data_IF_675170351912
#
_entry.id   IF_675170351912
#
_cell.length_a   1.000
_cell.length_b   1.000
_cell.length_c   1.000
_cell.angle_alpha   90.00
_cell.angle_beta   90.00
_cell.angle_gamma   90.00
#
_symmetry.space_group_name_H-M   'P 1'
#
loop_
_entity.id
_entity.type
_entity.pdbx_description
1 polymer ?
#
# COMPACT_ATOMS: atom_id res chain seq x y z
N UNK A 1 -28.26 -12.14 -23.37
CA UNK A 1 -27.89 -10.90 -23.98
C UNK A 1 -26.09 -10.56 -23.11
N UNK A 2 -24.89 -10.42 -24.16
CA UNK A 2 -24.24 -9.84 -23.68
C UNK A 2 -23.62 -8.54 -22.71
N UNK A 3 -23.52 -8.62 -21.59
CA UNK A 3 -23.26 -7.50 -20.64
C UNK A 3 -21.83 -7.22 -21.06
N UNK A 4 -21.93 -5.29 -21.00
CA UNK A 4 -20.43 -4.41 -21.19
C UNK A 4 -20.51 -3.93 -19.74
N UNK A 5 -19.59 -3.75 -19.54
CA UNK A 5 -18.50 -2.83 -18.23
C UNK A 5 -18.73 -1.55 -18.54
N UNK A 6 -19.18 -0.96 -17.87
CA UNK A 6 -19.56 0.66 -17.69
C UNK A 6 -17.61 1.18 -18.52
N UNK A 7 -16.76 1.09 -17.90
CA UNK A 7 -16.00 1.76 -18.09
C UNK A 7 -15.62 1.44 -19.99
N UNK A 8 -15.67 0.32 -20.53
CA UNK A 8 -15.96 -0.05 -21.62
C UNK A 8 -16.78 0.58 -22.68
N UNK A 9 -17.82 1.24 -21.86
CA UNK A 9 -18.69 1.78 -22.87
C UNK A 9 -18.47 3.47 -22.56
N UNK A 10 -17.71 4.02 -21.41
CA UNK A 10 -17.36 5.50 -21.45
C UNK A 10 -16.32 5.60 -21.87
N UNK A 11 -15.04 5.00 -22.33
CA UNK A 11 -13.77 4.93 -23.30
C UNK A 11 -13.42 4.76 -24.01
N UNK A 12 -14.00 3.65 -24.46
CA UNK A 12 -13.46 2.83 -26.02
C UNK A 12 -14.40 3.32 -27.13
N UNK A 13 -14.15 3.27 -28.39
CA UNK A 13 -14.62 3.49 -29.43
C UNK A 13 -15.84 2.60 -29.38
N UNK A 14 -17.27 2.97 -29.53
CA UNK A 14 -18.29 2.29 -29.45
C UNK A 14 -19.39 2.88 -30.14
N UNK A 15 -19.42 3.19 -31.03
CA UNK A 15 -19.87 3.67 -32.32
C UNK A 15 -20.54 2.22 -33.12
N UNK A 16 -19.54 1.48 -33.23
CA UNK A 16 -20.39 -0.14 -33.80
C UNK A 16 -21.55 -0.77 -33.09
N UNK A 17 -21.90 -0.08 -31.74
CA UNK A 17 -22.80 -0.35 -30.76
C UNK A 17 -24.08 0.23 -30.54
N UNK A 18 -23.80 1.48 -31.26
CA UNK A 18 -24.70 2.56 -31.25
C UNK A 18 -26.39 2.08 -32.09
N UNK A 19 -27.59 2.79 -31.41
CA UNK A 19 -28.54 2.01 -31.47
C UNK A 19 -28.83 0.74 -30.99
N UNK A 20 -27.66 -0.12 -31.35
CA UNK A 20 -28.19 -1.66 -30.55
C UNK A 20 -28.75 -1.80 -29.25
N UNK A 21 -29.13 -2.95 -28.88
CA UNK A 21 -29.65 -3.19 -27.85
C UNK A 21 -28.27 -3.99 -26.44
N UNK A 22 -28.17 -3.12 -25.77
CA UNK A 22 -26.66 -3.89 -24.84
C UNK A 22 -27.52 -4.26 -23.39
N UNK A 23 -26.73 -4.79 -22.75
CA UNK A 23 -26.83 -4.68 -21.52
C UNK A 23 -25.64 -4.60 -20.29
N UNK A 24 -26.02 -3.72 -19.43
CA UNK A 24 -25.46 -3.15 -18.21
C UNK A 24 -25.97 -3.57 -16.97
N UNK A 25 -25.43 -4.20 -15.67
CA UNK A 25 -25.52 -4.63 -14.69
C UNK A 25 -24.42 -4.00 -13.45
N UNK A 26 -25.26 -3.16 -12.50
CA UNK A 26 -24.77 -2.47 -11.61
C UNK A 26 -25.39 -2.11 -10.66
N UNK A 27 -24.67 -1.30 -9.76
CA UNK A 27 -25.55 -0.91 -8.28
C UNK A 27 -26.11 0.61 -8.52
N UNK A 28 -26.95 1.06 -8.31
CA UNK A 28 -27.56 2.30 -8.36
C UNK A 28 -26.71 3.35 -7.48
N UNK A 29 -26.55 4.58 -7.92
CA UNK A 29 -26.06 5.47 -7.30
C UNK A 29 -27.30 6.81 -6.82
N UNK A 30 -28.25 6.67 -8.02
CA UNK A 30 -29.17 8.10 -8.00
C UNK A 30 -30.11 7.19 -8.96
N UNK A 31 -31.13 8.14 -8.21
CA UNK A 31 -32.80 7.98 -9.44
C UNK A 31 -33.34 9.42 -9.32
N UNK A 32 -34.06 9.75 -10.29
CA UNK A 32 -34.22 11.52 -10.18
C UNK A 32 -34.97 10.94 -11.18
N UNK A 33 -36.06 12.04 -11.49
CA UNK A 33 -37.14 12.25 -12.74
C UNK A 33 -38.78 13.05 -12.33
N UNK A 34 -39.54 12.45 -13.18
CA UNK A 34 -40.76 12.73 -12.82
C UNK A 34 -41.94 12.25 -13.76
N UNK A 35 -43.11 12.14 -13.68
CA UNK A 35 -44.07 11.16 -14.05
C UNK A 35 -44.15 10.77 -15.43
N UNK A 36 -42.98 11.65 -16.27
CA UNK A 36 -42.52 11.41 -17.63
C UNK A 36 -41.56 10.65 -18.13
N UNK A 37 -40.87 10.38 -17.54
CA UNK A 37 -38.69 9.67 -17.70
C UNK A 37 -38.53 10.02 -16.25
N UNK A 38 -37.80 8.68 -16.07
CA UNK A 38 -36.68 8.49 -14.78
C UNK A 38 -35.38 8.63 -15.55
N UNK A 39 -34.27 8.49 -14.86
CA UNK A 39 -32.98 8.94 -14.87
C UNK A 39 -32.43 8.46 -13.52
N UNK A 40 -31.68 6.62 -13.75
CA UNK A 40 -31.24 6.22 -13.04
C UNK A 40 -29.56 6.00 -13.51
N UNK A 41 -28.91 6.57 -12.41
CA UNK A 41 -27.31 6.31 -12.39
C UNK A 41 -27.02 5.08 -11.82
N UNK A 42 -26.47 4.13 -12.76
CA UNK A 42 -25.87 3.02 -12.53
C UNK A 42 -24.34 3.17 -12.47
N UNK A 43 -23.68 2.35 -10.95
CA UNK A 43 -22.09 1.81 -11.32
C UNK A 43 -22.12 0.21 -11.21
N UNK A 44 -20.84 -0.31 -12.14
CA UNK A 44 -20.45 -1.11 -11.98
C UNK A 44 -19.07 -1.77 -11.13
N UNK A 45 -18.36 -0.54 -11.00
CA UNK A 45 -17.18 -0.64 -9.96
C UNK A 45 -15.73 -0.32 -11.05
N UNK A 46 -16.35 -0.74 -12.41
CA UNK A 46 -14.46 -0.64 -13.05
C UNK A 46 -14.05 0.81 -13.82
N UNK A 47 -14.87 1.73 -13.11
CA UNK A 47 -15.20 2.87 -13.53
C UNK A 47 -15.41 4.21 -12.71
N UNK A 48 -14.84 5.17 -12.08
CA UNK A 48 -15.47 5.96 -11.11
C UNK A 48 -16.87 7.08 -11.29
N UNK A 49 -17.05 6.61 -12.73
CA UNK A 49 -18.11 7.19 -13.57
C UNK A 49 -19.09 6.31 -13.94
N UNK A 50 -20.72 7.11 -14.14
CA UNK A 50 -21.66 6.12 -13.89
C UNK A 50 -22.21 6.13 -15.02
N UNK A 51 -22.84 5.27 -15.51
CA UNK A 51 -24.17 5.21 -17.06
C UNK A 51 -25.49 5.97 -16.79
N UNK A 52 -25.62 6.46 -17.60
CA UNK A 52 -27.25 7.05 -16.97
C UNK A 52 -28.07 5.92 -18.15
N UNK A 53 -29.45 5.28 -17.11
CA UNK A 53 -30.22 4.70 -17.76
C UNK A 53 -31.52 5.93 -17.48
N UNK A 54 -31.94 5.63 -18.98
CA UNK A 54 -33.68 6.54 -19.34
C UNK A 54 -34.66 5.63 -19.31
N UNK A 55 -35.83 5.21 -18.23
CA UNK A 55 -36.53 4.73 -18.27
C UNK A 55 -37.67 5.11 -18.74
N UNK A 56 -38.79 4.98 -19.23
CA UNK A 56 -40.56 5.68 -19.01
C UNK A 56 -41.12 4.81 -17.99
N UNK A 57 -41.42 5.83 -17.15
CA UNK A 57 -42.16 5.67 -15.73
C UNK A 57 -43.85 4.72 -16.13
N UNK A 58 -43.68 4.88 -17.04
CA UNK A 58 -45.87 3.95 -17.51
C UNK A 58 -45.13 2.29 -17.95
N UNK A 59 -43.91 2.19 -18.34
CA UNK A 59 -43.42 0.66 -18.93
C UNK A 59 -43.14 0.14 -17.36
N UNK A 60 -42.19 0.53 -16.85
CA UNK A 60 -41.65 0.30 -15.62
C UNK A 60 -41.98 0.96 -14.01
N UNK A 61 -43.44 0.89 -13.81
CA UNK A 61 -43.80 1.57 -12.60
C UNK A 61 -42.92 0.46 -11.59
N UNK A 62 -43.54 -0.28 -11.72
CA UNK A 62 -43.00 -1.71 -10.34
C UNK A 62 -41.60 -1.48 -10.07
N UNK A 63 -40.82 -1.92 -11.17
CA UNK A 63 -39.39 -1.74 -11.04
C UNK A 63 -38.92 -0.45 -10.24
N UNK A 64 -39.42 0.67 -10.90
CA UNK A 64 -39.14 1.95 -10.53
C UNK A 64 -39.26 2.21 -8.91
N UNK A 65 -40.61 1.17 -8.47
CA UNK A 65 -41.03 1.22 -7.29
C UNK A 65 -39.57 1.09 -6.41
N UNK A 66 -39.34 -0.15 -6.86
CA UNK A 66 -38.05 -1.19 -6.09
C UNK A 66 -36.93 0.02 -6.31
N UNK A 67 -36.39 0.37 -6.87
CA UNK A 67 -35.13 0.98 -7.03
C UNK A 67 -34.89 2.54 -6.39
N UNK A 68 -33.94 1.95 -5.36
CA UNK A 68 -33.44 2.90 -4.82
C UNK A 68 -31.94 3.22 -4.36
N UNK A 69 -31.36 4.11 -4.32
CA UNK A 69 -29.96 4.09 -3.76
C UNK A 69 -29.15 2.66 -2.90
N UNK A 70 -28.43 2.22 -4.11
CA UNK A 70 -27.78 0.71 -3.57
C UNK A 70 -28.28 -0.47 -4.52
N UNK A 71 -29.57 -0.11 -4.77
CA UNK A 71 -29.95 -1.23 -5.60
C UNK A 71 -29.16 -2.34 -6.44
N UNK A 72 -29.58 -3.54 -6.91
CA UNK A 72 -28.78 -4.06 -8.01
C UNK A 72 -30.09 -4.23 -8.77
N UNK A 73 -28.85 -3.83 -10.32
CA UNK A 73 -30.25 -3.80 -11.38
C UNK A 73 -29.56 -4.48 -12.63
N UNK A 74 -29.99 -5.01 -13.46
CA UNK A 74 -29.60 -4.88 -14.97
C UNK A 74 -30.67 -4.48 -16.02
N UNK A 75 -30.47 -3.59 -16.73
CA UNK A 75 -30.85 -2.94 -17.60
C UNK A 75 -30.03 -3.10 -19.16
N UNK A 76 -31.36 -3.75 -19.74
CA UNK A 76 -31.33 -4.26 -21.24
C UNK A 76 -31.88 -3.29 -22.02
N UNK A 77 -31.29 -2.49 -23.33
CA UNK A 77 -31.77 -1.23 -23.79
C UNK A 77 -30.56 -0.59 -24.66
N UNK A 78 -31.28 0.70 -25.67
CA UNK A 78 -30.49 1.07 -26.82
C UNK A 78 -29.47 2.00 -26.21
N UNK A 79 -27.94 1.76 -26.50
CA UNK A 79 -26.88 2.92 -26.47
C UNK A 79 -27.51 4.00 -27.32
N UNK A 80 -27.35 4.83 -26.84
CA UNK A 80 -27.62 6.44 -27.55
C UNK A 80 -26.79 7.40 -27.24
N UNK A 81 -26.66 8.24 -28.18
CA UNK A 81 -26.22 9.75 -27.41
C UNK A 81 -26.31 10.29 -26.53
N UNK A 82 -25.82 10.98 -25.54
CA UNK A 82 -26.58 11.47 -24.57
C UNK A 82 -27.01 12.56 -25.20
N UNK A 83 -28.59 12.80 -24.94
CA UNK A 83 -28.57 14.74 -24.81
C UNK A 83 -28.17 15.12 -23.43
N UNK A 84 -27.83 14.71 -22.27
CA UNK A 84 -27.19 15.65 -20.99
C UNK A 84 -25.45 15.42 -21.43
N UNK A 85 -25.54 16.92 -20.60
CA UNK A 85 -23.74 17.43 -20.36
C UNK A 85 -23.16 16.65 -19.50
N UNK A 86 -21.91 16.18 -19.69
CA UNK A 86 -21.18 15.36 -19.05
C UNK A 86 -20.67 13.82 -19.19
N UNK A 87 -21.96 13.43 -20.12
CA UNK A 87 -21.62 11.69 -20.72
C UNK A 87 -21.66 11.95 -21.81
N UNK A 88 -20.86 10.96 -22.79
CA UNK A 88 -21.15 10.63 -24.24
C UNK A 88 -22.39 9.84 -24.72
N UNK A 89 -22.45 9.36 -24.08
CA UNK A 89 -24.05 8.28 -24.44
C UNK A 89 -24.45 7.54 -22.72
N UNK A 90 -26.03 7.27 -23.14
CA UNK A 90 -26.94 6.62 -22.04
C UNK A 90 -27.89 5.79 -22.96
N UNK A 91 -28.31 5.17 -22.06
CA UNK A 91 -28.81 3.89 -22.13
C UNK A 91 -30.58 3.86 -21.99
N UNK A 92 -31.27 3.75 -23.29
CA UNK A 92 -32.58 3.98 -23.22
C UNK A 92 -33.21 2.50 -22.73
N UNK A 93 -33.56 2.08 -21.47
CA UNK A 93 -34.56 0.92 -21.36
C UNK A 93 -35.19 -0.18 -21.83
N UNK A 94 -34.82 -1.00 -22.32
CA UNK A 94 -36.27 -1.71 -22.72
C UNK A 94 -36.32 -2.67 -22.39
N UNK A 95 -35.56 -3.47 -21.26
CA UNK A 95 -36.07 -3.96 -20.20
C UNK A 95 -34.91 -3.99 -18.64
N UNK A 96 -35.67 -3.55 -17.50
CA UNK A 96 -35.19 -4.06 -16.25
C UNK A 96 -35.58 -4.73 -15.49
N UNK A 97 -34.28 -5.40 -14.51
CA UNK A 97 -34.25 -6.76 -13.64
C UNK A 97 -33.80 -6.03 -12.47
N UNK A 98 -34.49 -5.87 -11.17
CA UNK A 98 -34.09 -6.07 -9.70
C UNK A 98 -34.00 -7.04 -9.36
N UNK A 99 -32.54 -7.26 -9.19
CA UNK A 99 -31.62 -8.02 -8.55
C UNK A 99 -32.03 -8.18 -6.76
N UNK A 100 -31.38 -7.31 -6.45
CA UNK A 100 -31.82 -6.80 -5.20
C UNK A 100 -32.09 -5.28 -4.78
N UNK A 101 -32.74 -5.22 -3.99
CA UNK A 101 -33.27 -3.79 -3.06
C UNK A 101 -32.60 -3.63 -2.60
N UNK A 102 -32.43 -1.80 -1.73
CA UNK A 102 -32.05 -1.53 -0.37
C UNK A 102 -33.10 -0.55 -0.08
N UNK A 103 -33.38 -1.02 1.06
CA UNK A 103 -34.48 0.05 1.88
C UNK A 103 -33.96 1.18 2.09
N UNK A 104 -34.61 2.09 1.79
CA UNK A 104 -34.30 3.31 1.79
C UNK A 104 -34.02 3.69 3.67
N UNK A 105 -34.54 3.64 4.21
CA UNK A 105 -34.35 3.70 5.37
C UNK A 105 -33.59 3.16 6.23
N UNK A 106 -32.75 1.79 6.03
CA UNK A 106 -31.88 1.45 6.53
C UNK A 106 -30.34 0.75 6.11
N UNK A 107 -30.27 1.38 4.31
CA UNK A 107 -29.31 1.70 3.61
C UNK A 107 -28.49 2.78 4.27
N UNK A 108 -27.38 2.50 4.40
CA UNK A 108 -26.54 3.48 5.12
C UNK A 108 -25.94 4.52 4.29
N UNK A 109 -25.54 4.19 3.32
CA UNK A 109 -24.91 5.04 1.98
C UNK A 109 -26.41 5.76 1.61
N UNK A 110 -26.72 6.65 1.72
CA UNK A 110 -27.47 7.83 1.55
C UNK A 110 -26.81 8.97 0.89
N UNK A 111 -27.33 9.81 -0.32
CA UNK A 111 -26.69 10.77 -0.95
C UNK A 111 -26.75 12.24 -0.23
N UNK A 112 -25.31 11.75 1.24
CA UNK A 112 -24.93 12.65 1.73
C UNK A 112 -23.41 12.51 1.88
N UNK A 113 -22.88 13.54 2.78
CA UNK A 113 -21.02 12.83 2.85
C UNK A 113 -21.72 12.27 4.11
N UNK A 114 -20.22 11.75 3.86
CA UNK A 114 -19.79 10.74 5.39
C UNK A 114 -18.64 10.44 5.79
N UNK A 115 -18.62 10.84 7.18
CA UNK A 115 -17.05 10.66 7.42
C UNK A 115 -16.22 10.18 7.28
N UNK A 116 -14.75 9.71 7.50
CA UNK A 116 -14.42 8.30 7.23
C UNK A 116 -14.45 7.28 8.23
N UNK A 117 -14.64 8.17 9.83
CA UNK A 117 -14.85 7.26 10.68
C UNK A 117 -15.91 6.32 10.53
N UNK A 118 -17.16 7.51 10.38
CA UNK A 118 -18.43 6.32 9.94
C UNK A 118 -17.98 5.26 9.04
N UNK A 119 -17.54 5.49 7.56
CA UNK A 119 -17.25 4.55 6.47
C UNK A 119 -16.25 3.55 7.03
N UNK A 120 -15.21 3.80 8.33
CA UNK A 120 -14.97 2.88 8.84
C UNK A 120 -15.48 1.57 9.46
N UNK A 121 -16.27 2.34 10.27
CA UNK A 121 -17.62 1.11 10.72
C UNK A 121 -18.34 0.73 10.05
N UNK A 122 -18.62 1.13 8.86
CA UNK A 122 -19.47 0.35 8.09
C UNK A 122 -18.13 -0.20 6.71
N UNK A 123 -17.12 -0.89 7.50
CA UNK A 123 -16.12 -1.28 6.48
C UNK A 123 -16.53 -2.45 5.27
N UNK A 124 -17.67 -3.26 5.70
CA UNK A 124 -18.04 -4.72 4.53
C UNK A 124 -18.87 -3.12 3.76
N UNK A 125 -19.60 -2.31 3.52
CA UNK A 125 -20.14 -1.20 2.49
C UNK A 125 -19.60 -0.20 2.12
N UNK A 126 -18.14 0.08 2.39
CA UNK A 126 -17.15 1.46 2.61
C UNK A 126 -17.16 1.67 0.88
N UNK A 127 -16.67 0.37 0.16
CA UNK A 127 -16.57 0.01 -0.94
C UNK A 127 -17.53 0.29 -2.31
N UNK A 128 -18.36 0.72 -1.71
CA UNK A 128 -19.54 1.24 -2.35
C UNK A 128 -19.76 2.94 -2.78
N UNK A 129 -18.96 3.84 -2.13
CA UNK A 129 -18.36 5.01 -1.93
C UNK A 129 -17.34 4.95 -3.20
N UNK A 130 -17.50 6.56 -3.75
CA UNK A 130 -16.79 6.91 -4.72
C UNK A 130 -15.18 6.81 -4.31
N UNK A 131 -15.26 7.11 -3.45
CA UNK A 131 -13.80 7.25 -2.56
C UNK A 131 -13.24 6.07 -2.27
N UNK A 132 -13.83 5.45 -1.77
CA UNK A 132 -13.20 4.06 -1.59
C UNK A 132 -12.97 3.25 -3.23
N UNK A 133 -14.08 3.43 -3.67
CA UNK A 133 -13.77 2.30 -4.86
C UNK A 133 -12.50 2.83 -6.23
N UNK A 134 -12.47 4.11 -5.97
CA UNK A 134 -11.02 5.07 -6.66
C UNK A 134 -9.65 4.55 -5.74
N UNK A 135 -9.91 4.57 -4.42
CA UNK A 135 -8.55 3.99 -3.68
C UNK A 135 -8.10 2.75 -4.14
N UNK A 136 -9.79 1.96 -4.63
CA UNK A 136 -9.16 0.23 -4.90
C UNK A 136 -8.82 0.12 -6.58
N UNK A 137 -9.27 0.81 -6.91
CA UNK A 137 -9.14 0.89 -8.25
C UNK A 137 -7.38 1.44 -8.36
N UNK A 138 -6.94 2.04 -7.73
CA UNK A 138 -4.78 3.00 -7.68
C UNK A 138 -4.37 1.88 -7.13
N UNK A 139 -4.90 0.65 -5.81
CA UNK A 139 -4.13 0.10 -5.56
C UNK A 139 -3.80 -1.40 -6.30
N UNK A 140 -4.87 -1.51 -6.85
CA UNK A 140 -5.01 -2.93 -8.20
C UNK A 140 -3.80 -2.33 -8.98
N UNK A 141 -4.11 -1.47 -9.45
CA UNK A 141 -3.06 -0.68 -10.57
C UNK A 141 -1.79 -0.12 -10.26
N UNK A 142 -1.55 -0.13 -8.96
CA UNK A 142 -0.31 0.44 -8.38
C UNK A 142 0.21 -1.44 -8.10
N UNK A 143 -0.45 -2.39 -7.95
CA UNK A 143 -0.10 -3.59 -7.57
C UNK A 143 0.35 -4.23 -8.64
N UNK A 144 -0.23 -3.94 -9.80
CA UNK A 144 0.45 -4.51 -10.99
C UNK A 144 1.53 -3.92 -11.76
N UNK A 145 1.67 -2.67 -11.56
CA UNK A 145 2.85 -1.79 -12.16
C UNK A 145 3.72 -2.43 -10.89
N UNK A 146 4.06 -2.70 -10.04
CA UNK A 146 5.19 -3.09 -9.34
C UNK A 146 5.47 -4.47 -9.31
N UNK A 147 4.70 -5.18 -10.18
CA UNK A 147 5.09 -6.46 -10.72
C UNK A 147 5.70 -6.20 -11.99
N UNK A 148 5.50 -5.57 -13.15
CA UNK A 148 5.49 -5.09 -14.11
C UNK A 148 7.04 -4.76 -14.02
N UNK A 149 7.22 -3.49 -12.98
CA UNK A 149 8.57 -2.84 -13.48
C UNK A 149 9.49 -4.03 -12.83
N UNK A 150 9.57 -4.94 -11.84
CA UNK A 150 10.29 -5.47 -11.38
C UNK A 150 10.52 -6.93 -12.45
N UNK A 151 9.19 -7.19 -13.31
CA UNK A 151 9.24 -8.48 -14.34
C UNK A 151 10.07 -8.05 -15.78
N UNK A 152 9.87 -6.84 -15.51
CA UNK A 152 10.37 -5.87 -16.96
C UNK A 152 12.03 -6.37 -16.82
N UNK A 153 12.32 -6.22 -15.64
CA UNK A 153 13.83 -6.11 -15.08
C UNK A 153 14.22 -7.41 -14.55
N UNK A 154 14.05 -7.91 -14.99
CA UNK A 154 14.27 -9.74 -14.46
C UNK A 154 14.49 -10.25 -13.41
N UNK A 155 13.75 -9.40 -12.36
CA UNK A 155 13.44 -10.59 -11.34
C UNK A 155 12.37 -11.25 -11.15
N UNK A 156 12.83 -12.25 -10.10
CA UNK A 156 12.39 -13.18 -9.68
C UNK A 156 10.90 -12.73 -9.05
N UNK A 157 9.84 -13.09 -9.16
CA UNK A 157 9.00 -12.93 -7.60
C UNK A 157 8.79 -13.91 -6.92
N UNK A 158 9.61 -14.31 -5.67
CA UNK A 158 9.99 -14.91 -4.55
C UNK A 158 9.00 -14.80 -3.53
N UNK A 159 8.13 -16.28 -2.92
CA UNK A 159 7.68 -16.16 -1.70
C UNK A 159 8.50 -17.03 -1.00
N UNK A 160 8.38 -15.61 0.16
CA UNK A 160 9.08 -16.15 0.99
C UNK A 160 8.25 -16.75 2.38
N UNK A 161 8.28 -17.62 3.37
CA UNK A 161 7.22 -18.35 4.43
C UNK A 161 6.45 -17.18 5.15
N UNK A 162 5.27 -17.01 5.82
CA UNK A 162 4.73 -16.28 6.66
C UNK A 162 4.69 -16.36 7.89
N UNK A 163 4.97 -17.51 8.02
CA UNK A 163 5.42 -18.28 9.30
C UNK A 163 6.87 -18.32 9.59
N UNK A 164 7.52 -18.19 10.53
CA UNK A 164 8.56 -18.19 11.03
C UNK A 164 8.90 -18.44 12.20
N UNK A 165 10.36 -19.04 12.43
CA UNK A 165 11.19 -19.21 14.04
C UNK A 165 12.11 -18.00 13.79
N UNK A 166 11.96 -16.75 12.98
CA UNK A 166 13.28 -15.97 13.01
C UNK A 166 12.80 -14.55 12.75
N UNK A 167 13.24 -14.05 13.86
CA UNK A 167 13.03 -12.22 14.24
C UNK A 167 13.95 -12.04 13.24
N UNK A 168 13.75 -10.94 12.29
CA UNK A 168 14.00 -10.23 11.17
C UNK A 168 15.15 -8.93 11.68
N UNK A 169 13.87 -8.34 12.60
CA UNK A 169 14.01 -6.79 13.53
C UNK A 169 14.31 -6.81 14.59
N UNK A 170 14.02 -7.94 15.13
CA UNK A 170 14.76 -8.04 16.71
C UNK A 170 13.63 -7.39 17.18
N UNK A 171 12.71 -6.76 16.84
CA UNK A 171 11.69 -5.96 17.19
C UNK A 171 10.77 -7.04 18.53
N UNK A 172 10.68 -7.81 18.71
CA UNK A 172 10.14 -8.55 19.49
C UNK A 172 8.56 -8.78 20.04
N UNK A 173 8.07 -7.96 19.25
CA UNK A 173 6.14 -7.85 18.74
C UNK A 173 6.12 -8.81 17.61
N UNK A 174 6.16 -9.74 17.61
CA UNK A 174 5.25 -10.80 16.92
C UNK A 174 3.87 -11.41 16.88
N UNK A 175 3.11 -11.59 16.70
CA UNK A 175 1.61 -12.77 16.65
C UNK A 175 2.36 -13.64 16.54
N UNK A 176 1.48 -14.90 17.88
CA UNK A 176 2.82 -16.23 17.62
C UNK A 176 1.95 -17.26 16.89
N UNK A 177 1.90 -18.01 16.20
CA UNK A 177 1.35 -19.03 15.74
C UNK A 177 1.95 -20.04 16.27
N UNK A 178 0.61 -20.96 17.24
CA UNK A 178 0.47 -21.72 17.79
C UNK A 178 -0.58 -22.99 17.63
N UNK A 179 -0.04 -23.85 18.13
CA UNK A 179 -1.63 -24.91 17.91
C UNK A 179 -1.74 -25.82 19.47
N UNK A 180 -0.78 -25.13 20.49
CA UNK A 180 -0.83 -25.30 21.97
C UNK A 180 -2.52 -25.11 22.40
N UNK A 181 -3.04 -25.64 23.64
CA UNK A 181 -4.11 -25.01 24.26
C UNK A 181 -3.59 -23.92 24.99
N UNK A 182 -4.50 -22.65 24.09
CA UNK A 182 -3.84 -21.65 25.06
C UNK A 182 -4.15 -21.42 26.90
N UNK A 183 -5.09 -22.21 27.23
CA UNK A 183 -5.89 -22.68 28.06
C UNK A 183 -4.89 -23.18 29.11
N UNK A 184 -4.35 -24.14 28.92
CA UNK A 184 -3.89 -25.27 29.42
C UNK A 184 -2.30 -25.86 28.33
N UNK A 185 -1.60 -25.08 28.25
CA UNK A 185 0.03 -25.51 27.37
C UNK A 185 0.94 -26.18 28.38
N UNK A 186 1.46 -26.69 27.36
CA UNK A 186 2.24 -27.66 28.14
C UNK A 186 3.38 -27.44 28.61
N UNK A 187 4.35 -27.51 29.73
CA UNK A 187 5.33 -26.74 30.08
C UNK A 187 6.53 -27.55 30.65
N UNK A 188 7.54 -27.18 30.73
CA UNK A 188 8.67 -27.64 31.15
C UNK A 188 8.82 -27.20 32.64
N UNK A 189 10.04 -28.18 33.45
CA UNK A 189 10.23 -27.93 34.85
C UNK A 189 10.28 -26.66 35.13
N UNK A 190 10.77 -25.63 34.65
CA UNK A 190 10.76 -24.50 35.03
C UNK A 190 9.84 -23.60 34.97
N UNK A 191 9.00 -24.10 34.63
CA UNK A 191 7.56 -23.36 33.89
C UNK A 191 7.44 -22.83 32.83
N UNK A 192 8.15 -22.12 31.86
CA UNK A 192 8.40 -21.93 30.42
C UNK A 192 7.56 -23.08 29.72
N UNK A 193 6.96 -22.40 28.59
CA UNK A 193 5.65 -22.99 27.76
C UNK A 193 7.23 -24.28 27.01
N UNK A 194 6.64 -25.32 26.80
CA UNK A 194 7.31 -26.60 25.77
C UNK A 194 6.96 -26.25 24.61
N UNK A 195 7.58 -25.54 23.81
CA UNK A 195 7.45 -25.09 22.40
C UNK A 195 7.66 -26.60 21.47
N UNK A 196 8.53 -27.35 21.83
CA UNK A 196 9.15 -28.50 21.87
C UNK A 196 7.47 -29.70 21.04
N UNK A 197 6.30 -29.82 22.19
CA UNK A 197 5.36 -30.32 21.85
C UNK A 197 4.51 -29.47 20.88
N UNK A 198 4.63 -28.19 20.16
CA UNK A 198 4.07 -27.42 19.51
C UNK A 198 3.97 -27.92 17.73
N UNK A 199 3.30 -27.49 17.06
CA UNK A 199 3.35 -28.42 15.16
C UNK A 199 4.83 -28.60 15.04
N UNK A 200 5.52 -27.52 15.27
CA UNK A 200 6.34 -27.41 14.51
C UNK A 200 7.87 -27.36 15.32
N UNK A 201 7.65 -28.25 16.46
CA UNK A 201 8.52 -28.45 17.46
C UNK A 201 9.71 -26.99 18.26
N UNK A 202 8.83 -25.69 18.18
CA UNK A 202 9.59 -24.88 18.45
C UNK A 202 8.32 -23.72 18.34
N UNK A 203 9.23 -22.46 18.78
CA UNK A 203 8.26 -21.20 18.83
C UNK A 203 8.40 -20.80 17.50
N UNK A 204 7.39 -19.92 16.77
CA UNK A 204 6.63 -19.61 15.77
C UNK A 204 5.86 -18.07 15.70
N UNK A 205 5.72 -17.54 14.72
CA UNK A 205 5.13 -16.05 15.03
C UNK A 205 5.22 -16.75 13.29
N UNK A 206 3.84 -15.41 13.16
CA UNK A 206 3.90 -14.60 11.58
C UNK A 206 5.05 -13.85 11.33
N UNK A 207 5.63 -13.65 10.11
CA UNK A 207 6.95 -12.75 10.03
C UNK A 207 6.64 -11.33 9.88
N UNK A 208 7.45 -10.69 10.35
CA UNK A 208 7.41 -9.29 10.01
C UNK A 208 8.09 -8.48 8.68
N UNK A 209 9.11 -9.55 7.72
CA UNK A 209 9.67 -9.29 7.03
C UNK A 209 9.86 -10.65 6.07
N UNK A 210 10.31 -10.41 4.67
CA UNK A 210 10.78 -11.63 3.73
C UNK A 210 12.11 -11.53 3.63
N UNK A 211 12.67 -10.49 4.21
CA UNK A 211 14.59 -9.81 3.73
C UNK A 211 15.13 -11.23 3.76
N UNK A 212 15.41 -12.11 5.05
CA UNK A 212 16.29 -12.48 5.31
C UNK A 212 16.22 -13.60 4.28
N UNK A 213 15.52 -14.29 4.30
CA UNK A 213 14.93 -15.69 3.09
C UNK A 213 15.05 -14.74 1.72
N UNK A 214 14.80 -13.89 1.57
CA UNK A 214 14.84 -12.96 0.15
C UNK A 214 16.34 -13.19 -0.36
N UNK A 215 17.17 -12.74 0.88
CA UNK A 215 18.58 -12.41 0.59
C UNK A 215 19.15 -13.74 -0.02
N UNK A 216 18.70 -14.95 0.38
CA UNK A 216 18.76 -16.54 -0.05
C UNK A 216 18.79 -16.58 -1.37
N UNK A 217 17.58 -16.09 -1.74
CA UNK A 217 17.01 -15.99 -2.92
C UNK A 217 17.83 -15.53 -4.21
N UNK A 218 18.21 -13.96 -3.78
CA UNK A 218 19.24 -13.38 -4.16
C UNK A 218 20.38 -13.74 -4.52
N UNK A 219 20.94 -14.45 -3.78
CA UNK A 219 22.18 -15.06 -3.99
C UNK A 219 22.52 -15.60 -4.32
N UNK A 220 21.32 -16.35 -5.18
CA UNK A 220 21.30 -17.81 -6.17
C UNK A 220 21.00 -17.08 -7.00
N UNK A 221 19.85 -16.25 -7.53
CA UNK A 221 18.74 -16.08 -8.97
C UNK A 221 19.23 -14.87 -9.09
N UNK A 222 20.20 -13.71 -8.51
CA UNK A 222 20.57 -12.76 -8.69
C UNK A 222 19.62 -11.49 -8.37
N UNK A 223 18.33 -11.48 -9.02
CA UNK A 223 17.92 -10.33 -8.39
C UNK A 223 16.20 -11.24 -8.11
N UNK A 224 16.17 -11.01 -7.14
CA UNK A 224 14.07 -11.39 -6.61
C UNK A 224 13.68 -10.18 -6.16
N UNK A 225 12.16 -10.19 -5.91
CA UNK A 225 11.34 -9.47 -4.92
C UNK A 225 10.54 -10.03 -4.44
N UNK A 226 9.97 -9.73 -2.89
CA UNK A 226 8.64 -10.55 -2.49
C UNK A 226 7.64 -9.34 -2.63
N UNK A 227 6.96 -9.90 -2.58
CA UNK A 227 5.02 -9.14 -2.87
C UNK A 227 3.90 -9.98 -1.68
N UNK A 228 3.79 -9.35 -0.28
CA UNK A 228 3.21 -10.05 0.42
C UNK A 228 3.10 -9.61 1.89
N UNK A 229 1.81 -10.33 2.71
CA UNK A 229 1.75 -9.42 4.05
C UNK A 229 3.00 -9.52 5.18
N UNK A 230 2.97 -9.01 5.37
CA UNK A 230 3.76 -9.05 6.96
C UNK A 230 2.91 -8.52 8.36
N UNK A 231 3.28 -8.77 9.44
CA UNK A 231 2.95 -8.53 10.41
C UNK A 231 3.69 -8.03 11.73
N UNK A 232 3.13 -6.88 12.66
CA UNK A 232 3.62 -6.16 13.75
C UNK A 232 2.35 -6.05 14.72
N UNK A 233 2.81 -6.87 15.94
CA UNK A 233 2.05 -6.73 17.14
C UNK A 233 2.23 -5.74 18.10
N UNK A 234 2.61 -4.46 17.54
CA UNK A 234 2.79 -3.33 18.33
C UNK A 234 1.88 -2.94 18.55
N UNK A 235 1.55 -2.41 19.94
CA UNK A 235 -0.04 -1.64 20.50
C UNK A 235 0.29 0.05 20.20
N UNK A 236 0.41 -0.29 18.42
CA UNK A 236 0.47 1.68 18.15
C UNK A 236 -0.96 1.69 17.67
N UNK A 237 -1.43 3.10 17.73
CA UNK A 237 -2.80 3.34 17.13
C UNK A 237 -3.09 4.42 16.14
N UNK A 238 -1.86 5.13 15.62
CA UNK A 238 -1.45 6.22 14.67
C UNK A 238 -1.93 5.62 13.38
N UNK A 239 -2.15 7.33 12.84
CA UNK A 239 -2.92 7.17 11.29
C UNK A 239 -1.90 6.44 10.35
N UNK A 240 -0.76 5.80 10.56
CA UNK A 240 0.44 5.42 10.29
C UNK A 240 0.62 3.65 10.55
N UNK A 241 0.22 3.10 11.08
CA UNK A 241 0.55 1.66 11.57
C UNK A 241 -0.78 0.63 11.41
N UNK A 242 -0.60 0.03 10.62
CA UNK A 242 -1.22 -1.41 10.76
C UNK A 242 -0.64 -2.45 11.06
N UNK A 243 -1.54 -3.79 12.00
CA UNK A 243 -0.89 -4.82 12.30
C UNK A 243 -0.78 -6.04 11.40
N UNK A 244 -1.48 -5.68 10.22
CA UNK A 244 -1.12 -6.51 9.04
C UNK A 244 -1.48 -5.81 7.81
N UNK A 245 -0.25 -5.66 6.75
CA UNK A 245 0.36 -4.61 5.78
C UNK A 245 1.12 -5.41 4.62
N UNK A 246 1.43 -4.74 3.74
CA UNK A 246 1.68 -5.16 2.34
C UNK A 246 3.42 -4.96 2.28
N UNK A 247 4.06 -5.68 2.28
CA UNK A 247 6.12 -5.27 1.89
C UNK A 247 6.32 -5.54 0.84
N UNK A 248 7.08 -4.52 -0.32
CA UNK A 248 7.29 -4.70 -1.46
C UNK A 248 8.99 -4.91 -1.24
N UNK A 249 9.70 -5.92 -1.17
CA UNK A 249 10.76 -6.13 -0.72
C UNK A 249 11.88 -7.07 -1.90
N UNK A 250 12.67 -6.43 -2.33
CA UNK A 250 13.44 -6.55 -3.86
C UNK A 250 14.92 -6.92 -2.73
N UNK A 251 16.08 -8.01 -3.36
CA UNK A 251 16.62 -7.98 -2.70
C UNK A 251 17.89 -8.42 -4.15
N UNK A 252 19.11 -8.28 -4.23
CA UNK A 252 19.96 -7.86 -5.27
C UNK A 252 21.17 -8.13 -5.37
N UNK A 253 21.83 -9.41 -5.87
CA UNK A 253 22.66 -9.62 -6.14
C UNK A 253 24.05 -8.70 -6.74
N UNK A 254 25.14 -8.04 -6.23
CA UNK A 254 26.00 -7.77 -6.86
C UNK A 254 25.83 -5.76 -6.98
N UNK A 255 24.94 -5.19 -6.42
CA UNK A 255 24.59 -4.24 -5.72
C UNK A 255 25.47 -3.49 -5.01
N UNK A 256 25.79 -2.38 -5.20
CA UNK A 256 26.24 -1.13 -4.11
C UNK A 256 25.28 -0.18 -3.47
N UNK A 257 25.92 0.72 -3.06
CA UNK A 257 24.95 1.96 -2.37
C UNK A 257 24.61 2.79 -3.56
N UNK A 258 25.41 3.05 -4.54
CA UNK A 258 24.86 3.98 -5.38
C UNK A 258 23.67 3.27 -6.57
N UNK A 259 24.17 1.64 -7.01
CA UNK A 259 22.90 1.42 -7.52
C UNK A 259 21.56 1.25 -6.79
N UNK A 260 22.23 0.79 -5.38
CA UNK A 260 20.88 0.92 -5.05
C UNK A 260 19.89 1.95 -4.65
N UNK A 261 20.70 3.16 -4.54
CA UNK A 261 19.87 4.43 -4.39
C UNK A 261 19.01 4.27 -5.63
N UNK A 262 19.62 4.15 -6.89
CA UNK A 262 19.19 4.42 -8.03
C UNK A 262 18.30 3.28 -8.44
N UNK A 263 18.12 2.90 -8.35
CA UNK A 263 17.31 1.30 -8.34
C UNK A 263 15.50 1.91 -7.75
N UNK A 264 16.09 2.57 -6.09
CA UNK A 264 14.79 3.33 -5.57
C UNK A 264 13.76 4.26 -5.86
N UNK A 265 15.13 5.25 -6.34
CA UNK A 265 14.53 6.58 -7.05
C UNK A 265 13.82 6.06 -8.57
N UNK A 266 14.51 5.28 -9.57
CA UNK A 266 13.38 4.49 -10.36
C UNK A 266 12.18 3.77 -10.24
N UNK A 267 12.10 3.07 -9.19
CA UNK A 267 11.29 2.40 -8.87
C UNK A 267 10.26 3.29 -8.65
N UNK A 268 10.29 4.32 -7.76
CA UNK A 268 9.13 5.72 -7.31
C UNK A 268 8.43 6.21 -8.17
N UNK A 269 9.65 6.92 -9.27
CA UNK A 269 9.19 7.33 -10.52
C UNK A 269 8.73 6.32 -10.97
N UNK A 270 8.56 5.53 -11.75
CA UNK A 270 8.06 4.69 -12.39
C UNK A 270 6.23 4.10 -12.08
N UNK A 271 6.57 4.03 -10.43
CA UNK A 271 5.21 3.70 -10.09
C UNK A 271 4.15 4.99 -9.72
N UNK A 272 4.69 6.19 -9.54
CA UNK A 272 3.89 7.58 -10.09
C UNK A 272 3.35 7.67 -11.38
N UNK A 273 4.76 7.64 -12.11
CA UNK A 273 4.18 8.04 -13.56
C UNK A 273 2.90 6.78 -13.85
N UNK A 274 3.41 5.69 -13.77
CA UNK A 274 1.88 4.74 -13.68
C UNK A 274 0.72 5.37 -13.31
N UNK A 275 0.70 5.88 -11.89
CA UNK A 275 -0.91 6.45 -11.53
C UNK A 275 -0.88 7.39 -12.11
N UNK A 276 -0.16 8.27 -12.41
CA UNK A 276 -0.57 9.34 -13.74
C UNK A 276 -1.15 9.07 -15.02
N UNK A 277 -0.73 7.93 -15.99
CA UNK A 277 -0.67 7.29 -16.76
C UNK A 277 -2.09 6.47 -16.85
N UNK A 278 -2.89 5.94 -16.19
CA UNK A 278 -3.53 4.76 -15.83
C UNK A 278 -4.40 4.91 -15.52
N UNK A 279 -4.55 5.73 -14.39
CA UNK A 279 -5.31 6.10 -13.21
C UNK A 279 -5.83 7.43 -12.83
N UNK A 280 -5.94 8.57 -14.06
CA UNK A 280 -6.54 10.02 -13.93
C UNK A 280 -7.63 10.22 -13.79
N UNK A 281 -8.58 9.08 -13.68
CA UNK A 281 -9.89 9.42 -13.76
C UNK A 281 -10.41 9.27 -11.93
N UNK A 282 -9.32 8.50 -11.41
CA UNK A 282 -9.50 8.46 -9.90
C UNK A 282 -8.73 9.29 -9.56
N UNK A 283 -7.78 10.16 -9.44
CA UNK A 283 -6.66 10.84 -9.00
C UNK A 283 -7.39 12.27 -9.51
N UNK A 284 -8.05 12.38 -10.63
CA UNK A 284 -8.91 13.87 -10.49
C UNK A 284 -9.97 13.75 -9.65
N UNK A 285 -10.95 12.69 -9.02
CA UNK A 285 -11.47 12.43 -8.08
C UNK A 285 -11.00 12.69 -6.72
N UNK A 286 -9.42 12.14 -6.15
CA UNK A 286 -9.05 12.46 -4.97
C UNK A 286 -8.30 13.86 -5.31
N UNK A 287 -7.83 14.32 -5.89
CA UNK A 287 -7.22 15.81 -5.80
C UNK A 287 -8.30 16.42 -5.79
N UNK A 288 -9.84 16.28 -6.25
CA UNK A 288 -10.73 17.51 -5.74
C UNK A 288 -11.19 17.61 -4.26
N UNK A 289 -11.48 15.84 -3.89
CA UNK A 289 -11.96 15.73 -3.13
C UNK A 289 -11.45 15.12 -1.82
N UNK A 290 -10.60 14.75 -1.73
CA UNK A 290 -9.37 14.39 -0.90
C UNK A 290 -8.27 15.45 -0.60
N UNK A 291 -7.25 15.67 -1.31
CA UNK A 291 -6.07 16.10 -1.39
C UNK A 291 -6.03 17.52 -2.36
N UNK A 292 -6.18 18.61 -2.87
CA UNK A 292 -5.97 19.70 -4.10
C UNK A 292 -4.94 19.56 -4.42
N UNK A 293 -3.77 19.25 -3.54
CA UNK A 293 -2.37 19.51 -4.58
C UNK A 293 -1.62 18.03 -4.88
N UNK A 294 -2.20 16.76 -4.83
CA UNK A 294 -2.24 15.24 -4.94
C UNK A 294 -1.55 15.29 -6.83
N UNK A 295 -2.03 15.89 -7.15
CA UNK A 295 -1.62 15.46 -9.09
C UNK A 295 -0.12 16.37 -8.97
N UNK A 296 -0.17 17.27 -8.67
CA UNK A 296 0.87 18.75 -8.96
C UNK A 296 2.11 17.51 -7.44
N UNK A 297 1.37 17.41 -6.72
CA UNK A 297 2.91 16.58 -6.25
C UNK A 297 3.23 15.09 -6.10
N UNK A 298 2.65 14.26 -7.29
CA UNK A 298 2.78 13.24 -8.09
C UNK A 298 3.87 13.54 -8.92
N UNK A 299 3.52 14.59 -10.05
CA UNK A 299 4.25 15.52 -10.96
C UNK A 299 5.77 15.81 -10.75
N UNK A 300 5.78 16.65 -9.57
CA UNK A 300 7.04 16.98 -8.94
C UNK A 300 7.82 15.83 -8.66
N UNK A 301 7.13 14.83 -8.41
CA UNK A 301 8.45 13.58 -8.05
C UNK A 301 8.57 13.34 -8.76
N UNK A 302 8.44 13.15 -10.24
CA UNK A 302 8.78 12.58 -11.82
C UNK A 302 9.87 13.52 -12.37
N UNK A 303 9.32 14.87 -11.71
CA UNK A 303 10.56 15.89 -12.87
C UNK A 303 11.90 16.24 -12.63
N UNK A 304 11.69 15.93 -10.83
CA UNK A 304 12.89 16.27 -9.97
C UNK A 304 13.78 14.82 -9.63
N UNK A 305 15.44 14.96 -9.62
CA UNK A 305 15.86 14.26 -9.19
C UNK A 305 16.21 14.11 -8.00
N UNK A 306 15.64 13.18 -6.88
CA UNK A 306 16.43 12.92 -5.38
C UNK A 306 17.51 13.24 -4.90
N UNK A 307 17.38 14.05 -4.27
CA UNK A 307 18.50 14.27 -3.15
C UNK A 307 19.13 12.78 -2.17
N UNK A 308 20.51 12.50 -2.72
CA UNK A 308 21.63 11.89 -1.63
C UNK A 308 22.07 12.45 -0.63
N UNK A 309 21.47 12.40 0.61
CA UNK A 309 22.16 12.88 1.85
C UNK A 309 22.71 11.97 2.90
N UNK A 310 23.93 12.56 3.33
CA UNK A 310 24.47 11.35 4.40
C UNK A 310 23.86 11.95 5.86
N UNK A 311 23.69 11.38 6.19
CA UNK A 311 22.34 11.54 7.90
C UNK A 311 23.17 12.45 8.62
N UNK A 312 24.80 12.57 8.78
CA UNK A 312 25.17 13.41 8.89
C UNK A 312 25.53 14.91 9.02
N UNK A 313 25.39 15.09 7.31
CA UNK A 313 24.75 16.64 6.66
C UNK A 313 23.17 16.84 7.36
N UNK A 314 22.45 16.12 7.12
CA UNK A 314 21.35 15.95 7.30
C UNK A 314 20.98 16.26 9.06
N UNK A 315 21.42 16.08 9.80
CA UNK A 315 21.51 16.25 11.17
C UNK A 315 22.32 18.07 11.50
N UNK A 316 23.16 18.32 10.78
CA UNK A 316 23.99 19.65 10.41
C UNK A 316 22.84 20.40 10.37
N UNK A 317 21.93 20.30 8.90
CA UNK A 317 21.34 20.67 8.32
C UNK A 317 19.77 21.51 9.40
N UNK A 318 19.65 20.07 10.50
CA UNK A 318 18.68 20.04 11.53
C UNK A 318 19.08 21.15 12.86
N UNK A 319 20.35 21.08 13.11
CA UNK A 319 21.00 21.97 14.68
C UNK A 319 21.25 23.48 13.15
N UNK A 320 21.37 23.40 12.08
CA UNK A 320 21.36 25.00 11.84
C UNK A 320 19.90 25.23 12.12
N UNK A 321 18.88 24.86 11.44
CA UNK A 321 17.70 25.03 11.83
C UNK A 321 17.08 25.73 13.45
N UNK A 322 17.21 24.89 14.04
CA UNK A 322 16.94 25.00 15.72
C UNK A 322 17.86 26.29 15.65
N UNK A 323 19.37 26.12 15.46
CA UNK A 323 20.14 27.68 15.79
C UNK A 323 19.46 29.11 15.17
N UNK A 324 18.41 28.97 14.05
CA UNK A 324 17.84 29.45 13.27
C UNK A 324 16.58 30.21 13.72
N UNK A 325 16.31 29.19 15.28
CA UNK A 325 15.18 28.99 15.93
C UNK A 325 13.92 28.62 15.57
N UNK A 326 14.17 27.40 14.70
CA UNK A 326 12.71 26.85 14.17
C UNK A 326 12.89 25.57 15.59
N UNK A 327 11.90 25.28 16.08
CA UNK A 327 11.14 24.51 17.35
C UNK A 327 11.01 23.19 16.82
N UNK A 328 11.32 21.98 17.08
CA UNK A 328 11.32 20.73 16.68
C UNK A 328 10.35 20.07 18.23
N UNK A 329 9.85 19.28 18.32
CA UNK A 329 9.20 18.46 19.28
C UNK A 329 10.05 17.41 19.91
N UNK A 330 10.92 16.70 19.12
CA UNK A 330 12.05 16.02 19.62
C UNK A 330 13.38 16.59 19.47
N UNK A 331 14.59 16.11 20.05
CA UNK A 331 15.53 16.60 20.06
C UNK A 331 16.23 16.01 18.65
N UNK A 332 17.62 17.35 18.19
CA UNK A 332 18.19 16.83 17.39
C UNK A 332 19.89 16.96 17.67
N UNK A 333 20.51 15.47 17.41
CA UNK A 333 21.52 15.41 17.82
C UNK A 333 22.17 14.14 16.89
N UNK A 334 23.36 14.57 16.79
CA UNK A 334 23.88 12.76 16.22
C UNK A 334 23.75 11.50 16.67
N UNK A 335 23.79 10.32 16.20
CA UNK A 335 23.05 9.28 16.85
C UNK A 335 21.86 9.45 17.17
N UNK A 336 20.99 10.35 16.89
CA UNK A 336 19.61 9.84 16.78
C UNK A 336 18.65 9.24 16.03
N UNK A 337 17.66 8.47 16.04
CA UNK A 337 16.50 8.19 15.13
C UNK A 337 15.89 9.20 14.73
N UNK A 338 15.43 9.49 13.76
CA UNK A 338 14.83 10.68 13.25
C UNK A 338 13.61 10.52 13.70
N UNK A 339 13.02 11.62 13.78
CA UNK A 339 11.08 11.79 13.98
C UNK A 339 10.95 12.00 12.32
N UNK A 340 9.72 11.49 12.29
CA UNK A 340 8.52 11.91 11.02
C UNK A 340 8.67 13.99 11.00
N UNK A 341 8.90 14.46 12.33
CA UNK A 341 8.80 16.21 12.21
C UNK A 341 10.41 16.42 11.39
N UNK A 342 11.42 15.70 11.55
CA UNK A 342 12.87 15.67 11.25
C UNK A 342 13.00 15.36 9.87
N UNK A 343 12.46 14.58 9.52
CA UNK A 343 12.21 14.06 7.99
C UNK A 343 11.23 14.92 7.13
N UNK A 344 10.09 14.93 7.48
CA UNK A 344 9.53 16.02 6.62
C UNK A 344 10.12 17.44 6.72
N UNK A 345 11.01 17.82 8.04
CA UNK A 345 11.45 19.56 7.88
C UNK A 345 12.32 19.27 6.80
N UNK A 346 13.50 18.37 6.21
CA UNK A 346 14.68 18.06 5.09
C UNK A 346 13.73 18.16 3.74
N UNK A 347 12.84 17.30 3.72
CA UNK A 347 12.24 17.01 2.23
C UNK A 347 11.05 18.30 2.20
N UNK A 348 10.39 18.96 2.86
CA UNK A 348 9.24 20.27 2.78
C UNK A 348 9.71 21.34 2.59
N UNK A 349 10.97 21.58 3.99
CA UNK A 349 11.48 22.74 3.90
C UNK A 349 12.40 23.19 3.67
N UNK A 350 13.61 22.35 3.51
CA UNK A 350 14.38 22.48 3.16
C UNK A 350 15.30 22.68 1.83
N UNK A 351 15.04 21.20 1.05
CA UNK A 351 15.38 20.66 -0.12
C UNK A 351 14.11 20.42 -1.05
N UNK A 352 12.78 20.84 -0.21
CA UNK A 352 11.69 20.76 -1.38
C UNK A 352 11.37 19.40 -2.19
N UNK A 353 11.88 18.54 -2.27
CA UNK A 353 11.80 17.91 -3.11
C UNK A 353 12.29 16.13 -1.61
N UNK A 354 11.73 14.59 -2.78
CA UNK A 354 12.23 13.96 -2.23
C UNK A 354 14.24 13.46 -1.77
N UNK A 355 14.02 13.01 -0.32
CA UNK A 355 15.42 12.62 -0.05
C UNK A 355 15.86 11.22 0.02
N UNK A 356 16.91 10.96 -0.67
CA UNK A 356 17.14 9.55 -0.18
C UNK A 356 18.22 9.91 0.96
N UNK A 357 18.75 9.39 2.64
CA UNK A 357 19.27 9.31 3.43
C UNK A 357 20.09 8.50 3.28
N UNK A 358 21.29 8.47 3.52
CA UNK A 358 22.27 7.39 3.32
C UNK A 358 23.42 7.41 4.53
N UNK A 359 23.95 6.47 5.06
CA UNK A 359 25.24 6.62 5.93
C UNK A 359 24.70 7.19 7.29
N UNK A 360 23.67 6.14 7.80
CA UNK A 360 23.08 6.20 9.19
C UNK A 360 23.74 5.89 10.09
N UNK A 361 24.08 5.86 11.58
CA UNK A 361 24.58 5.70 12.31
C UNK A 361 24.30 4.10 13.09
N UNK A 362 25.40 3.42 12.74
CA UNK A 362 25.02 2.06 13.55
C UNK A 362 24.28 1.36 14.56
N UNK A 363 24.43 2.30 15.50
CA UNK A 363 23.91 1.87 16.38
C UNK A 363 22.32 2.16 16.38
N UNK A 364 21.60 2.94 15.56
CA UNK A 364 19.72 2.88 14.84
C UNK A 364 19.86 2.29 14.29
N UNK A 365 20.70 1.26 13.35
CA UNK A 365 20.00 0.35 12.19
C UNK A 365 20.46 -0.92 12.44
N UNK A 366 19.72 -1.59 12.15
CA UNK A 366 19.80 -3.37 12.03
C UNK A 366 21.39 -4.06 11.87
N UNK A 367 21.44 -5.29 12.30
CA UNK A 367 22.97 -6.01 12.32
C UNK A 367 23.40 -6.59 10.87
N UNK A 368 22.31 -6.62 10.13
CA UNK A 368 22.41 -6.86 8.47
C UNK A 368 23.49 -5.88 7.57
N UNK A 369 23.23 -4.75 8.29
CA UNK A 369 23.87 -3.17 7.50
C UNK A 369 25.06 -3.52 7.33
N UNK A 370 25.56 -3.21 6.18
CA UNK A 370 27.37 -3.13 5.64
C UNK A 370 27.32 -1.55 6.75
N UNK A 371 28.89 -2.26 7.21
CA UNK A 371 28.90 -1.04 7.97
C UNK A 371 30.88 -0.73 7.14
N UNK A 372 30.20 0.74 7.20
CA UNK A 372 31.34 1.60 6.24
C UNK A 372 32.72 1.48 7.28
N UNK A 373 33.84 1.78 6.27
CA UNK A 373 35.37 1.97 6.84
C UNK A 373 35.36 2.96 8.31
N UNK A 374 34.41 3.51 8.38
CA UNK A 374 34.65 4.85 9.37
C UNK A 374 34.32 3.99 11.05
N UNK A 375 33.81 2.77 10.72
CA UNK A 375 33.23 1.83 11.88
C UNK A 375 32.01 2.46 12.76
N UNK A 376 31.76 3.72 12.57
CA UNK A 376 30.56 4.54 13.10
C UNK A 376 29.12 4.40 12.16
N UNK A 377 29.15 4.19 10.91
CA UNK A 377 27.90 4.33 9.85
C UNK A 377 27.56 3.18 9.24
N UNK A 378 26.72 2.75 8.55
CA UNK A 378 26.43 1.96 7.70
C UNK A 378 25.74 2.68 6.40
N UNK A 379 25.76 1.64 5.41
CA UNK A 379 25.09 1.86 4.48
C UNK A 379 23.64 1.56 4.26
N UNK A 380 23.44 2.08 5.22
CA UNK A 380 21.75 2.14 5.25
C UNK A 380 21.07 3.70 4.25
N UNK A 381 20.06 3.09 3.72
CA UNK A 381 19.34 4.12 3.12
C UNK A 381 17.81 4.41 3.52
N UNK A 382 17.07 5.34 3.36
CA UNK A 382 15.59 5.52 4.07
C UNK A 382 15.47 6.99 3.16
N UNK A 383 13.95 6.01 1.80
CA UNK A 383 13.50 7.02 1.06
C UNK A 383 12.68 8.05 1.55
N UNK A 384 12.28 9.44 1.99
CA UNK A 384 11.62 10.28 2.47
C UNK A 384 11.10 11.23 1.54
N UNK A 385 9.60 11.52 1.51
CA UNK A 385 9.14 11.91 0.68
C UNK A 385 7.89 13.00 1.27
N UNK A 386 7.62 14.01 1.07
CA UNK A 386 6.68 15.00 1.48
C UNK A 386 5.32 14.45 2.18
N UNK A 387 4.68 14.99 3.44
CA UNK A 387 3.53 14.08 3.95
C UNK A 387 4.11 13.09 4.26
N UNK A 388 4.88 12.22 3.98
CA UNK A 388 4.61 10.58 4.42
C UNK A 388 6.10 10.26 5.45
N UNK A 389 7.17 11.44 4.75
CA UNK A 389 7.94 10.58 5.90
C UNK A 389 9.13 9.20 4.82
N UNK A 390 9.86 8.49 5.62
CA UNK A 390 9.73 7.76 5.41
C UNK A 390 9.35 5.78 4.50
N UNK A 391 9.50 6.18 2.94
CA UNK A 391 8.62 5.41 2.19
C UNK A 391 8.93 3.70 1.85
N UNK A 392 10.76 4.30 1.52
CA UNK A 392 11.48 2.82 1.82
C UNK A 392 12.88 3.06 2.57
N UNK A 393 12.80 1.75 3.29
CA UNK A 393 13.91 1.83 3.94
C UNK A 393 14.90 0.60 3.78
N UNK A 394 15.88 0.96 2.81
CA UNK A 394 16.92 -0.15 2.49
C UNK A 394 18.35 -0.26 2.97
N UNK A 395 18.95 -1.19 2.62
CA UNK A 395 20.71 -1.12 2.76
C UNK A 395 21.73 -2.23 1.41
N UNK A 396 23.08 -1.57 1.44
CA UNK A 396 23.64 -2.87 1.23
C UNK A 396 24.08 -3.78 2.42
N UNK A 397 23.56 -4.90 2.51
CA UNK A 397 23.88 -6.34 3.45
C UNK A 397 25.09 -6.36 3.57
N UNK A 398 25.56 -6.80 4.51
CA UNK A 398 27.21 -7.49 5.43
C UNK A 398 27.10 -8.58 4.69
N UNK A 399 28.33 -8.83 3.70
CA UNK A 399 28.70 -9.74 2.83
C UNK A 399 29.56 -10.41 4.12
N UNK A 400 30.61 -9.99 4.82
CA UNK A 400 31.70 -10.45 5.72
C UNK A 400 30.61 -11.12 6.58
N UNK A 401 31.38 -12.46 7.12
CA UNK A 401 30.46 -13.63 8.31
C UNK A 401 31.44 -12.63 9.02
N UNK A 402 32.97 -12.58 9.19
CA UNK A 402 33.32 -12.47 10.93
C UNK A 402 32.75 -10.88 10.95
N UNK A 403 32.39 -9.90 10.22
CA UNK A 403 31.97 -8.88 10.22
C UNK A 403 30.20 -9.23 11.43
N UNK A 404 29.70 -9.60 10.05
CA UNK A 404 28.42 -10.08 10.34
C UNK A 404 27.95 -10.76 12.03
N UNK A 405 28.99 -11.79 12.14
CA UNK A 405 28.79 -12.59 13.56
C UNK A 405 29.26 -11.83 14.92
N UNK A 406 30.48 -10.35 14.58
CA UNK A 406 30.89 -9.65 15.59
C UNK A 406 29.64 -8.85 15.54
N UNK A 407 29.06 -8.42 14.53
CA UNK A 407 27.39 -7.28 15.60
C UNK A 407 26.50 -7.79 15.42
N UNK A 408 26.38 -9.14 15.55
CA UNK A 408 25.33 -9.95 16.01
C UNK A 408 25.28 -10.47 17.50
N UNK A 409 26.81 -10.69 17.79
CA UNK A 409 27.06 -10.60 19.36
C UNK A 409 27.39 -9.42 20.20
N UNK A 410 27.67 -8.45 19.64
CA UNK A 410 27.05 -7.09 20.25
C UNK A 410 25.99 -7.05 20.04
N UNK A 411 24.95 -7.59 19.32
CA UNK A 411 23.70 -6.79 19.98
C UNK A 411 22.82 -8.31 20.31
N UNK A 412 23.74 -9.25 21.23
CA UNK A 412 22.93 -10.12 21.53
C UNK A 412 22.22 -11.00 20.92
N UNK A 413 22.21 -11.16 19.37
CA UNK A 413 21.04 -11.78 18.80
C UNK A 413 21.09 -12.89 19.16
N UNK A 414 19.90 -14.23 19.19
CA UNK A 414 19.98 -15.47 19.11
C UNK A 414 20.65 -16.22 17.74
N UNK A 415 21.57 -16.74 17.81
CA UNK A 415 22.33 -17.56 16.81
C UNK A 415 21.29 -18.73 16.46
N UNK A 416 21.02 -19.57 17.01
CA UNK A 416 20.61 -20.90 17.30
C UNK A 416 19.04 -20.95 15.78
N UNK A 417 18.45 -19.79 15.56
CA UNK A 417 17.40 -19.81 14.54
C UNK A 417 18.19 -19.15 13.12
N UNK A 418 18.85 -18.79 13.24
CA UNK A 418 19.64 -18.04 12.15
C UNK A 418 20.79 -18.57 11.60
N UNK A 419 21.36 -20.10 12.05
CA UNK A 419 22.32 -20.62 11.19
C UNK A 419 22.58 -20.42 9.62
N UNK A 420 21.60 -20.79 9.03
CA UNK A 420 21.13 -21.00 7.54
C UNK A 420 21.95 -19.60 7.10
N UNK A 421 21.01 -18.15 7.49
CA UNK A 421 21.47 -16.78 7.32
C UNK A 421 22.69 -16.87 7.29
N UNK A 422 23.55 -17.36 8.36
CA UNK A 422 24.92 -17.15 7.95
C UNK A 422 26.19 -18.27 7.38
N UNK A 423 24.89 -18.86 6.45
CA UNK A 423 26.16 -19.91 5.98
C UNK A 423 26.15 -19.20 4.14
N UNK A 424 25.08 -18.04 4.29
CA UNK A 424 25.38 -18.00 2.54
C UNK A 424 26.47 -16.37 2.93
N UNK A 425 26.98 -16.40 3.78
CA UNK A 425 28.22 -15.50 4.03
C UNK A 425 29.58 -16.35 4.47
N UNK A 426 29.47 -17.45 4.45
CA UNK A 426 30.79 -18.85 4.34
C UNK A 426 30.58 -19.37 3.23
N UNK A 427 29.27 -19.44 2.02
CA UNK A 427 29.76 -20.54 1.32
C UNK A 427 28.81 -20.04 -0.43
N UNK A 428 30.11 -19.24 -0.89
CA UNK A 428 30.02 -18.37 -1.79
C UNK A 428 29.25 -16.53 -2.07
N UNK A 429 29.50 -16.44 -0.52
CA UNK A 429 28.98 -14.83 -0.59
C UNK A 429 29.39 -13.62 -1.36
N UNK A 430 28.35 -12.96 -1.78
CA UNK A 430 29.05 -11.62 -2.72
C UNK A 430 28.61 -10.08 -1.83
N UNK A 431 28.96 -9.37 -2.63
CA UNK A 431 27.94 -8.01 -2.53
C UNK A 431 26.34 -7.91 -2.85
N UNK A 432 25.92 -7.50 -1.56
CA UNK A 432 24.19 -7.29 -2.25
C UNK A 432 23.66 -6.41 -1.31
N UNK A 433 22.35 -6.01 -1.81
CA UNK A 433 21.89 -5.10 -1.11
C UNK A 433 19.87 -5.37 -1.17
N UNK A 434 19.38 -4.57 -1.16
CA UNK A 434 17.74 -4.55 -0.96
C UNK A 434 17.12 -3.42 -0.14
N UNK A 435 15.92 -3.26 -0.24
CA UNK A 435 14.71 -2.48 0.04
C UNK A 435 13.65 -3.13 0.66
N UNK A 436 12.47 -2.09 1.30
CA UNK A 436 11.65 -2.63 2.14
C UNK A 436 10.81 -1.14 1.70
N UNK A 437 9.90 -1.62 0.77
CA UNK A 437 8.64 -0.34 0.63
C UNK A 437 6.96 -0.79 1.08
N UNK A 438 6.54 -0.25 2.22
CA UNK A 438 5.38 -0.52 2.60
C UNK A 438 3.95 -0.18 1.57
N UNK A 439 3.50 -1.08 1.24
CA UNK A 439 2.33 -0.73 0.11
C UNK A 439 1.69 0.21 -0.09
N UNK A 440 1.14 0.26 2.00
CA UNK A 440 -0.27 1.22 2.21
C UNK A 440 0.64 2.97 2.37
N UNK A 441 2.14 2.83 2.65
CA UNK A 441 2.46 3.90 2.18
C UNK A 441 2.44 4.43 1.24
N UNK A 442 2.94 3.76 0.40
CA UNK A 442 2.82 4.53 -1.43
C UNK A 442 1.32 4.55 -1.64
N UNK A 443 0.33 3.86 -1.17
CA UNK A 443 -1.04 4.05 -1.09
C UNK A 443 -1.30 5.57 -0.52
N UNK A 444 -1.12 5.87 0.45
CA UNK A 444 -1.08 7.04 1.11
C UNK A 444 -0.66 8.00 0.47
N UNK A 445 0.21 8.17 -0.29
CA UNK A 445 1.00 9.13 -1.15
C UNK A 445 0.37 9.25 -2.33
N UNK A 446 0.30 8.14 -3.22
CA UNK A 446 -0.47 8.16 -3.92
C UNK A 446 -2.13 8.62 -4.21
N UNK A 447 -2.80 8.58 -2.84
CA UNK A 447 -3.90 8.86 -3.02
C UNK A 447 -4.66 10.31 -2.46
N UNK A 448 -3.58 10.48 -1.43
CA UNK A 448 -3.92 11.56 -0.94
C UNK A 448 -4.50 11.53 0.54
N UNK A 449 -4.82 9.99 1.18
CA UNK A 449 -5.19 10.02 1.80
C UNK A 449 -4.60 10.36 3.26
N UNK A 450 -5.19 10.29 4.51
CA UNK A 450 -4.39 11.00 5.82
C UNK A 450 -4.60 9.65 6.65
N UNK A 451 -5.08 8.45 6.43
CA UNK A 451 -4.79 7.69 7.59
C UNK A 451 -5.08 6.02 6.68
N UNK A 452 -3.97 5.57 7.13
CA UNK A 452 -3.73 4.12 6.36
C UNK A 452 -4.69 2.98 6.17
N UNK A 453 -5.56 3.49 7.56
CA UNK A 453 -7.13 2.23 7.31
C UNK A 453 -7.84 2.71 6.12
N UNK A 454 -7.60 3.92 5.25
CA UNK A 454 -8.77 4.34 4.33
C UNK A 454 -7.90 3.68 3.07
N UNK A 455 -6.58 3.22 3.10
CA UNK A 455 -5.63 2.47 1.45
C UNK A 455 -6.05 0.88 1.63
N UNK A 456 -6.22 0.50 2.29
CA UNK A 456 -6.73 -1.13 2.61
C UNK A 456 -7.81 -1.35 2.69
N UNK A 457 -8.66 -2.53 1.75
CA UNK A 457 -9.81 -3.00 2.36
C UNK A 457 -10.23 -3.19 3.57
N UNK A 458 -9.83 -3.64 4.37
CA UNK A 458 -9.97 -4.42 5.72
C UNK A 458 -8.77 -4.27 6.66
N UNK A 459 -8.39 -3.52 7.61
CA UNK A 459 -7.69 -2.94 7.97
C UNK A 459 -7.70 -3.47 9.72
N UNK A 460 -6.51 -4.14 10.03
CA UNK A 460 -5.91 -4.47 11.29
C UNK A 460 -5.22 -3.59 11.86
N UNK A 461 -5.96 -3.15 13.12
CA UNK A 461 -5.40 -2.58 14.00
C UNK A 461 -5.70 -3.45 15.40
N UNK A 462 -4.76 -2.54 16.58
CA UNK A 462 -5.45 -2.82 17.91
C UNK A 462 -7.19 -2.87 18.68
N UNK A 463 -7.42 -3.77 18.96
CA UNK A 463 -8.48 -3.64 18.85
C UNK A 463 -10.24 -3.67 17.95
N UNK A 464 -9.22 -3.97 16.48
CA UNK A 464 -9.86 -4.21 15.48
C UNK A 464 -9.47 -5.50 14.29
N UNK A 465 -10.75 -6.26 14.67
CA UNK A 465 -10.10 -7.14 13.43
C UNK A 465 -12.03 -7.93 12.72
N UNK A 466 -12.63 -6.80 12.55
CA UNK A 466 -14.08 -7.75 11.72
C UNK A 466 -14.28 -7.01 10.58
N UNK A 467 -14.60 -8.29 9.59
CA UNK A 467 -14.63 -8.47 8.57
C UNK A 467 -13.77 -9.32 7.81
#
# INVERSE_FOLDING_TARGET
>A
MKRYEIKYLLKEDVSALMGTTICVKGWVRTKRGNKNVAFIAINDGSIIHNIQVVADPAKFEEELKRITTGACIGVEGKLVESQGSGQAVELQAEKIVVYGEADPNTYPLQKKGHSMEFLREIGHLRLRTNTFGAVMRLRHNMAMAIHTFFHERGFFYFHTPLITASDCEGAGEMFHVSTLDPDNPPRKEDGSIDWEQDFFGKFTALTVSGQLEGELGATSLGKIYTFGPTFRAENSNTPRHLAEFWMIEPEMAFYDLDSLTELEEEFIKYLVKWALDHCMDDLEFLNKMIDNGLIERLQSVIDTDFVRLPYTEGIKILEEAVAKGHKFEFPVSWGVDLASEHERYLVEHHFKKPVIMIDYPKEIKAFYMKQNEDGKTVQGTDVLFPQIGEIIGGSVREESYDKLMNRINELGIPMKDMWWYLDTRRYGTCPHAGFGLGFERLMLFVTGMANIRDVIPFPRTPKTAEF
#
